data_IF_274341939380
#
_entry.id   IF_274341939380
#
_cell.length_a   1.000
_cell.length_b   1.000
_cell.length_c   1.000
_cell.angle_alpha   90.00
_cell.angle_beta   90.00
_cell.angle_gamma   90.00
#
_symmetry.space_group_name_H-M   'P 1'
#
loop_
_entity.id
_entity.type
_entity.pdbx_description
1 polymer ?
#
# COMPACT_ATOMS: atom_id res chain seq x y z
N UNK A 1 20.48 45.77 13.31
CA UNK A 1 21.06 45.28 12.17
C UNK A 1 20.43 44.91 10.62
N UNK A 2 20.57 45.62 9.77
CA UNK A 2 19.88 45.37 8.41
C UNK A 2 20.35 44.37 7.83
N UNK A 3 20.24 43.46 6.82
CA UNK A 3 20.39 42.37 5.60
C UNK A 3 20.55 41.11 6.24
N UNK A 4 20.32 40.02 5.05
CA UNK A 4 19.17 40.28 3.61
C UNK A 4 18.07 38.87 3.12
N UNK A 5 17.25 39.70 2.31
CA UNK A 5 16.62 38.96 1.62
C UNK A 5 17.09 38.22 0.59
N UNK A 6 16.75 36.95 0.29
CA UNK A 6 17.56 36.20 -1.04
C UNK A 6 18.57 35.18 -0.94
N UNK A 7 17.58 33.93 -0.07
CA UNK A 7 17.90 32.60 0.02
C UNK A 7 16.38 32.09 -1.16
N UNK A 8 16.15 31.74 -2.35
CA UNK A 8 15.77 30.92 -2.94
C UNK A 8 16.28 29.92 -3.18
N UNK A 9 16.08 28.90 -2.10
CA UNK A 9 16.95 27.60 -1.84
C UNK A 9 15.76 27.12 -3.06
N UNK A 10 16.43 26.63 -4.18
CA UNK A 10 16.03 25.59 -5.17
C UNK A 10 16.56 24.07 -4.79
N UNK A 11 16.18 23.51 -3.18
CA UNK A 11 15.98 22.43 -2.74
C UNK A 11 14.69 21.84 -3.03
N UNK A 12 14.90 20.79 -4.08
CA UNK A 12 13.96 19.88 -4.75
C UNK A 12 12.76 19.44 -2.99
N UNK A 13 12.31 20.24 -2.89
CA UNK A 13 11.24 19.73 -1.72
C UNK A 13 10.17 18.52 -2.46
N UNK A 14 10.96 17.07 -2.27
CA UNK A 14 9.72 16.06 -2.73
C UNK A 14 8.96 16.35 -2.13
N UNK A 15 7.55 17.08 -2.38
CA UNK A 15 6.37 16.98 -1.76
C UNK A 15 5.37 15.23 -1.04
N UNK A 16 4.84 15.52 -0.32
CA UNK A 16 4.36 14.66 0.37
C UNK A 16 3.05 14.04 -0.84
N UNK A 17 2.77 15.25 -1.98
CA UNK A 17 2.05 14.71 -2.80
C UNK A 17 2.85 13.54 -3.68
N UNK A 18 4.21 13.24 -3.72
CA UNK A 18 4.47 12.33 -4.29
C UNK A 18 4.47 10.92 -3.82
N UNK A 19 4.01 11.15 -2.04
CA UNK A 19 3.56 9.48 -1.67
C UNK A 19 2.20 8.97 -1.94
N UNK A 20 1.55 10.09 -2.82
CA UNK A 20 -0.67 9.50 -2.79
C UNK A 20 -0.18 7.93 -3.72
N UNK A 21 -0.22 7.38 -3.37
CA UNK A 21 -0.05 6.00 -4.03
C UNK A 21 -1.09 6.12 -5.17
N UNK A 22 -1.88 7.11 -5.20
CA UNK A 22 -3.25 6.61 -5.73
C UNK A 22 -2.79 7.28 -7.45
N UNK A 23 -2.58 8.29 -7.10
CA UNK A 23 -2.55 9.63 -8.18
C UNK A 23 -1.06 10.52 -8.26
N UNK A 24 0.24 10.72 -7.61
CA UNK A 24 1.06 11.24 -7.94
C UNK A 24 1.82 9.85 -9.38
N UNK A 25 1.85 10.38 -10.67
CA UNK A 25 2.69 10.08 -11.81
C UNK A 25 4.17 10.01 -11.55
N UNK A 26 4.84 10.99 -10.58
CA UNK A 26 6.42 10.68 -10.27
C UNK A 26 6.64 9.31 -9.25
N UNK A 27 5.80 9.03 -7.97
CA UNK A 27 5.75 7.46 -7.28
C UNK A 27 6.23 6.39 -8.09
N UNK A 28 5.64 6.56 -9.54
CA UNK A 28 5.88 5.45 -10.35
C UNK A 28 6.86 4.98 -11.38
N UNK A 29 7.70 6.33 -11.29
CA UNK A 29 8.96 6.01 -12.18
C UNK A 29 9.38 4.68 -12.00
N UNK A 30 10.16 3.99 -12.59
CA UNK A 30 10.77 2.66 -12.42
C UNK A 30 12.15 2.97 -11.90
N UNK A 31 12.90 4.53 -12.30
CA UNK A 31 13.84 4.62 -11.72
C UNK A 31 13.46 5.50 -10.08
N UNK A 32 12.91 5.81 -9.43
CA UNK A 32 12.32 6.52 -7.85
C UNK A 32 11.85 4.62 -7.61
N UNK A 33 11.43 4.17 -7.67
CA UNK A 33 11.31 3.05 -7.78
C UNK A 33 12.43 1.88 -7.18
N UNK A 34 13.33 1.93 -7.81
CA UNK A 34 14.90 1.49 -8.20
C UNK A 34 15.74 1.85 -7.15
N UNK A 35 15.43 3.19 -7.14
CA UNK A 35 16.46 3.97 -6.26
C UNK A 35 15.88 3.39 -4.37
N UNK A 36 14.88 3.50 -4.28
CA UNK A 36 13.46 3.09 -3.37
C UNK A 36 14.04 1.64 -2.86
N UNK A 37 14.25 0.36 -3.78
CA UNK A 37 14.45 -0.87 -3.36
C UNK A 37 15.79 -1.15 -3.08
N UNK A 38 16.49 -0.37 -3.52
CA UNK A 38 18.26 -0.21 -3.19
C UNK A 38 18.32 1.19 -1.88
N UNK A 39 17.47 1.60 -0.94
CA UNK A 39 18.03 2.64 -0.15
C UNK A 39 18.75 3.11 0.03
N UNK A 40 18.55 4.05 -1.81
CA UNK A 40 19.28 5.46 -1.96
C UNK A 40 18.56 6.32 -2.14
N UNK A 41 17.66 6.79 -1.02
CA UNK A 41 17.05 7.71 -0.96
C UNK A 41 17.87 8.57 0.65
N UNK A 42 18.09 9.99 0.56
CA UNK A 42 18.55 10.52 1.58
C UNK A 42 17.88 11.22 2.89
N UNK A 43 16.68 11.08 2.52
CA UNK A 43 15.83 11.79 3.54
C UNK A 43 14.47 11.43 4.30
N UNK A 44 15.09 10.79 5.63
CA UNK A 44 14.56 10.85 6.68
C UNK A 44 13.11 11.57 7.75
N UNK A 45 11.83 11.54 6.61
CA UNK A 45 11.13 12.28 7.50
C UNK A 45 10.29 12.17 9.02
N UNK A 46 10.95 11.09 9.36
CA UNK A 46 10.56 10.89 10.26
C UNK A 46 11.42 11.39 11.47
N UNK A 47 13.01 11.55 11.18
CA UNK A 47 13.34 11.91 11.55
C UNK A 47 13.56 13.92 11.76
N UNK A 48 13.67 14.07 10.98
CA UNK A 48 13.04 16.14 10.41
C UNK A 48 11.80 15.81 11.08
N UNK A 49 10.41 15.68 11.70
CA UNK A 49 9.05 15.62 12.14
C UNK A 49 10.09 15.56 13.61
N UNK A 50 11.10 14.60 14.19
CA UNK A 50 10.53 14.91 15.29
C UNK A 50 12.60 15.58 15.85
N UNK A 51 13.04 15.77 15.05
CA UNK A 51 14.12 17.13 15.25
C UNK A 51 13.72 18.28 15.75
N UNK A 52 12.25 18.67 14.97
CA UNK A 52 11.56 19.85 15.06
C UNK A 52 10.70 19.74 15.87
N UNK A 53 9.74 18.74 16.29
CA UNK A 53 9.73 18.61 17.49
C UNK A 53 10.23 19.16 18.44
N UNK A 54 11.36 18.38 18.73
CA UNK A 54 12.51 18.35 20.11
C UNK A 54 13.14 20.10 20.05
N UNK A 55 13.73 20.89 18.96
CA UNK A 55 13.93 21.86 18.87
C UNK A 55 12.68 23.19 19.41
N UNK A 56 11.44 22.34 18.82
CA UNK A 56 10.38 23.61 19.48
C UNK A 56 9.56 22.98 20.71
N UNK A 57 10.09 22.16 21.48
CA UNK A 57 10.21 21.72 22.59
C UNK A 57 8.62 20.77 22.44
N UNK A 58 8.10 20.67 21.98
CA UNK A 58 6.98 20.16 21.73
C UNK A 58 6.88 18.66 22.18
N UNK A 59 6.03 18.33 23.24
CA UNK A 59 5.64 17.15 23.86
C UNK A 59 5.01 15.85 22.84
N UNK A 60 4.43 16.30 21.89
CA UNK A 60 3.24 15.48 21.33
C UNK A 60 3.32 15.29 19.73
N UNK A 61 3.21 14.99 19.33
CA UNK A 61 2.98 14.88 17.81
C UNK A 61 1.51 15.36 17.52
N UNK A 62 1.42 16.33 16.48
CA UNK A 62 -0.26 17.03 16.26
C UNK A 62 -0.89 15.47 15.08
N UNK A 63 -1.91 15.26 15.02
CA UNK A 63 -2.71 14.42 13.85
C UNK A 63 -2.10 14.54 12.56
N UNK A 64 -1.85 15.85 12.26
CA UNK A 64 -1.16 15.50 10.88
C UNK A 64 0.09 15.17 11.07
N UNK A 65 1.16 15.65 11.81
CA UNK A 65 2.29 14.65 12.20
C UNK A 65 2.23 13.58 12.08
N UNK A 66 1.07 13.05 13.14
CA UNK A 66 1.23 11.35 12.95
C UNK A 66 0.50 10.58 11.98
N UNK A 67 -0.10 10.97 11.03
CA UNK A 67 0.02 10.67 9.86
C UNK A 67 0.75 10.61 8.65
N UNK A 68 1.50 11.67 8.71
CA UNK A 68 2.75 12.16 8.17
C UNK A 68 4.19 10.92 8.38
N UNK A 69 4.29 10.34 10.05
CA UNK A 69 5.16 9.47 10.24
C UNK A 69 4.53 8.22 10.09
N UNK A 70 3.40 8.08 9.85
CA UNK A 70 2.71 6.73 10.04
C UNK A 70 2.91 5.83 8.46
N UNK A 71 3.02 7.19 7.51
CA UNK A 71 2.61 7.31 6.40
C UNK A 71 4.58 7.00 5.88
N UNK A 72 5.32 7.45 5.90
CA UNK A 72 6.75 7.24 6.10
C UNK A 72 7.25 5.82 6.81
N UNK A 73 6.31 5.37 8.02
CA UNK A 73 7.31 4.25 8.82
C UNK A 73 6.52 3.06 8.12
N UNK A 74 5.00 2.78 7.80
CA UNK A 74 5.06 1.70 7.11
C UNK A 74 5.09 1.92 5.39
N UNK A 75 6.16 2.63 4.84
CA UNK A 75 6.81 3.21 3.26
C UNK A 75 8.29 2.74 3.82
N UNK A 76 8.74 2.22 4.30
CA UNK A 76 10.09 2.04 4.68
C UNK A 76 9.82 0.49 5.03
N UNK A 77 10.63 -0.18 4.47
CA UNK A 77 11.29 -1.38 4.74
C UNK A 77 12.15 -2.15 6.12
N UNK A 78 13.05 -1.40 6.14
CA UNK A 78 13.58 -1.37 7.97
C UNK A 78 13.39 0.26 8.95
N UNK A 79 13.27 0.32 9.97
CA UNK A 79 13.69 1.46 10.68
C UNK A 79 14.15 0.88 11.94
N UNK A 80 14.99 2.13 12.40
CA UNK A 80 15.85 1.91 14.09
C UNK A 80 14.99 1.71 15.18
N UNK A 81 15.06 0.83 15.63
CA UNK A 81 14.08 0.48 16.95
C UNK A 81 14.59 1.48 17.88
N UNK A 82 15.39 2.20 18.02
CA UNK A 82 15.66 3.73 18.54
C UNK A 82 15.08 4.84 17.99
N UNK A 83 14.10 4.69 16.85
CA UNK A 83 13.70 5.82 16.26
C UNK A 83 12.71 5.82 16.35
N UNK A 84 12.11 4.30 16.62
CA UNK A 84 10.35 3.56 16.62
C UNK A 84 10.42 3.88 18.57
N UNK A 85 11.08 3.73 19.36
CA UNK A 85 11.07 3.63 21.01
C UNK A 85 11.43 5.23 20.83
N UNK A 86 11.59 6.27 20.49
CA UNK A 86 11.32 7.77 20.41
C UNK A 86 10.18 8.00 19.64
N UNK A 87 10.00 7.75 18.81
CA UNK A 87 8.48 8.04 18.15
C UNK A 87 7.34 7.56 19.26
N UNK A 88 7.51 6.21 20.11
CA UNK A 88 6.53 6.29 20.97
C UNK A 88 6.34 6.64 22.24
N UNK A 89 7.67 7.12 22.63
CA UNK A 89 7.17 8.38 23.54
C UNK A 89 6.67 9.81 23.32
N UNK A 90 6.45 10.09 22.22
CA UNK A 90 5.70 11.63 21.41
C UNK A 90 4.40 10.90 21.32
N UNK A 91 4.25 9.70 21.09
CA UNK A 91 2.81 9.13 20.80
C UNK A 91 2.15 9.12 22.06
N UNK A 92 2.38 9.52 23.45
CA UNK A 92 2.30 9.50 24.61
C UNK A 92 0.57 9.62 24.97
N UNK A 93 0.14 10.93 24.48
CA UNK A 93 -1.15 10.64 23.92
C UNK A 93 -2.28 10.20 23.78
N UNK A 94 -1.72 9.32 22.64
CA UNK A 94 -2.26 8.51 21.82
C UNK A 94 -2.19 7.05 21.68
N UNK A 95 -3.03 6.03 22.59
CA UNK A 95 -3.02 5.04 22.86
C UNK A 95 -2.75 3.90 21.73
N UNK A 96 -4.12 4.44 20.89
CA UNK A 96 -4.24 3.76 19.98
C UNK A 96 -2.60 3.62 18.66
N UNK A 97 -2.01 4.98 18.75
CA UNK A 97 -0.93 4.69 17.87
C UNK A 97 0.11 3.86 18.81
N UNK A 98 0.09 4.21 20.00
CA UNK A 98 1.16 3.88 21.09
C UNK A 98 1.83 1.95 21.02
N UNK A 99 0.49 1.08 20.39
CA UNK A 99 0.04 0.09 20.55
C UNK A 99 0.51 -0.56 19.36
N UNK A 100 0.07 0.53 17.97
CA UNK A 100 0.61 -0.05 16.83
C UNK A 100 2.57 -0.15 16.58
N UNK A 101 3.01 1.06 17.38
CA UNK A 101 4.16 1.50 17.27
C UNK A 101 4.91 0.00 18.45
N UNK A 102 4.21 -0.44 19.31
CA UNK A 102 4.99 -1.34 20.21
C UNK A 102 4.77 -2.90 19.76
N UNK A 103 3.46 -3.15 18.78
CA UNK A 103 3.37 -4.16 17.91
C UNK A 103 4.86 -4.45 16.95
N UNK A 104 5.39 -2.75 16.15
CA UNK A 104 6.45 -3.36 15.64
C UNK A 104 7.68 -3.21 15.88
N UNK A 105 7.84 -2.49 17.32
CA UNK A 105 8.99 -3.02 18.01
C UNK A 105 9.20 -4.97 18.83
N UNK A 106 8.10 -5.19 18.41
CA UNK A 106 7.75 -6.89 18.76
C UNK A 106 7.62 -6.96 20.28
N UNK A 107 7.10 -5.76 21.15
CA UNK A 107 6.89 -6.29 22.36
C UNK A 107 5.56 -7.19 22.70
N UNK A 108 5.04 -7.25 22.25
CA UNK A 108 2.96 -8.13 22.50
C UNK A 108 3.30 -9.56 21.69
N UNK A 109 4.03 -9.77 20.76
CA UNK A 109 4.10 -11.08 19.87
C UNK A 109 5.43 -11.77 20.01
N UNK A 110 5.18 -13.35 20.33
CA UNK A 110 5.94 -14.60 20.05
C UNK A 110 5.74 -14.61 18.89
N UNK A 111 6.56 -14.88 17.93
CA UNK A 111 6.91 -15.13 16.28
C UNK A 111 6.18 -14.24 15.38
N UNK A 112 7.04 -14.57 13.89
CA UNK A 112 6.28 -13.72 13.07
C UNK A 112 5.24 -13.24 12.30
N UNK A 113 4.35 -14.54 12.57
CA UNK A 113 2.78 -14.26 12.10
C UNK A 113 1.79 -13.74 13.10
N UNK A 114 2.53 -14.13 14.41
CA UNK A 114 1.99 -12.76 15.44
C UNK A 114 1.70 -12.08 15.92
N UNK A 115 3.30 -11.13 15.30
CA UNK A 115 3.40 -10.11 15.24
C UNK A 115 2.93 -9.19 14.16
N UNK A 116 2.71 -9.88 12.94
CA UNK A 116 1.82 -9.40 11.76
C UNK A 116 0.54 -9.04 11.78
N UNK A 117 0.11 -10.22 12.49
CA UNK A 117 -1.41 -10.04 12.86
C UNK A 117 -1.72 -8.89 13.46
N UNK A 118 -1.24 -8.91 15.04
CA UNK A 118 -0.84 -8.13 15.96
C UNK A 118 -0.75 -6.43 14.93
N UNK A 119 0.27 -6.34 14.50
CA UNK A 119 0.86 -4.89 13.27
C UNK A 119 -0.62 -4.69 13.03
N UNK A 120 -1.66 -5.52 12.29
CA UNK A 120 -2.62 -5.72 11.02
C UNK A 120 -3.92 -4.77 12.23
N UNK A 121 -4.22 -5.36 13.09
CA UNK A 121 -5.04 -5.32 13.85
C UNK A 121 -4.89 -3.84 14.54
N UNK A 122 -3.61 -3.48 15.38
CA UNK A 122 -3.20 -2.17 16.33
C UNK A 122 -3.60 -1.20 15.15
N UNK A 123 -3.01 -1.58 13.74
CA UNK A 123 -2.97 -0.53 12.78
C UNK A 123 -4.72 -0.10 12.45
N UNK A 124 -5.65 -1.06 12.51
CA UNK A 124 -7.43 -0.89 12.18
C UNK A 124 -7.82 0.03 13.51
N UNK A 125 -7.34 -0.25 14.62
CA UNK A 125 -7.76 -0.05 15.60
C UNK A 125 -7.25 1.32 15.83
N UNK A 126 -6.19 2.02 15.45
CA UNK A 126 -5.83 3.23 15.43
C UNK A 126 -6.50 4.25 14.73
N UNK A 127 -6.75 3.77 13.02
CA UNK A 127 -7.34 4.58 12.01
C UNK A 127 -8.92 4.41 12.29
N UNK A 128 -9.43 3.54 12.87
CA UNK A 128 -11.25 3.50 14.01
C UNK A 128 -10.90 4.66 14.78
N UNK A 129 -10.20 4.57 15.56
CA UNK A 129 -9.91 5.82 16.89
C UNK A 129 -9.87 7.05 15.92
N UNK A 130 -8.69 7.12 15.19
CA UNK A 130 -8.53 8.66 14.91
C UNK A 130 -9.80 9.09 14.01
N UNK A 131 -10.68 8.16 13.22
CA UNK A 131 -11.25 8.58 12.55
C UNK A 131 -12.83 8.79 13.58
N UNK A 132 -13.21 8.05 14.81
CA UNK A 132 -13.94 8.67 15.21
C UNK A 132 -14.08 9.51 16.02
N UNK A 133 -12.89 10.49 16.48
CA UNK A 133 -12.34 11.08 17.31
C UNK A 133 -11.93 12.35 17.04
N UNK A 134 -10.44 12.34 16.36
CA UNK A 134 -9.45 12.79 15.93
C UNK A 134 -10.05 13.85 14.68
N UNK A 135 -10.24 12.59 13.64
CA UNK A 135 -11.10 13.35 12.66
C UNK A 135 -12.50 14.54 12.47
N UNK A 136 -13.12 14.31 13.21
CA UNK A 136 -14.17 15.03 13.68
C UNK A 136 -13.87 16.85 14.43
N UNK A 137 -12.73 16.83 14.76
CA UNK A 137 -12.21 17.92 15.65
C UNK A 137 -10.35 18.42 14.88
N UNK A 138 -10.04 19.67 15.16
CA UNK A 138 -9.20 20.28 14.78
C UNK A 138 -7.73 19.56 15.14
N UNK A 139 -7.25 19.91 13.69
CA UNK A 139 -5.77 19.43 13.61
C UNK A 139 -6.17 17.78 13.22
N UNK A 140 -6.10 17.63 11.60
CA UNK A 140 -6.86 15.73 11.41
C UNK A 140 -5.52 15.87 10.33
N UNK A 141 -5.75 14.09 10.48
CA UNK A 141 -4.78 13.35 9.54
C UNK A 141 -5.26 14.16 8.26
N UNK A 142 -4.11 14.47 7.57
CA UNK A 142 -4.48 14.74 6.12
C UNK A 142 -4.97 13.96 5.23
N UNK A 143 -6.21 14.01 4.17
CA UNK A 143 -6.56 13.12 3.24
C UNK A 143 -5.56 12.08 2.63
N UNK A 144 -4.51 12.75 1.79
CA UNK A 144 -3.60 12.35 1.54
C UNK A 144 -2.97 11.21 2.45
N UNK A 145 -2.49 11.23 3.50
CA UNK A 145 -1.88 10.19 4.48
C UNK A 145 -3.18 9.41 4.56
N UNK A 146 -4.49 9.94 5.47
CA UNK A 146 -5.42 8.80 5.03
C UNK A 146 -5.83 7.66 4.22
N UNK A 147 -5.76 8.37 3.32
CA UNK A 147 -5.74 7.49 1.84
C UNK A 147 -4.65 6.43 1.94
N UNK A 148 -3.61 6.86 1.83
CA UNK A 148 -2.49 5.89 2.11
C UNK A 148 -2.59 4.91 3.31
N UNK A 149 -3.14 4.98 4.48
CA UNK A 149 -3.34 4.16 6.03
C UNK A 149 -4.51 3.44 5.29
N UNK A 150 -5.45 3.76 4.75
CA UNK A 150 -6.77 3.26 4.52
C UNK A 150 -6.15 1.87 3.18
N UNK A 151 -5.48 2.21 2.19
CA UNK A 151 -5.08 1.09 1.53
C UNK A 151 -4.23 0.38 1.70
N UNK A 152 -3.32 0.60 2.61
CA UNK A 152 -2.28 -0.31 3.73
C UNK A 152 -3.46 -1.03 4.28
N UNK A 153 -4.41 -0.54 4.93
CA UNK A 153 -5.12 -1.70 5.27
C UNK A 153 -5.88 -2.25 4.81
N UNK A 154 -6.25 -2.01 3.91
CA UNK A 154 -7.76 -2.60 2.46
C UNK A 154 -6.42 -3.48 1.92
N UNK A 155 -5.24 -3.31 1.18
CA UNK A 155 -4.38 -4.79 1.00
C UNK A 155 -4.38 -5.48 2.08
N UNK A 156 -3.89 -5.42 3.45
CA UNK A 156 -3.62 -6.54 4.09
C UNK A 156 -5.16 -6.96 4.84
N UNK A 157 -5.92 -6.51 4.57
CA UNK A 157 -7.46 -7.18 4.91
C UNK A 157 -7.77 -7.72 3.35
N UNK A 158 -6.98 -7.80 2.08
CA UNK A 158 -7.60 -8.82 1.25
C UNK A 158 -6.81 -9.69 0.95
N UNK A 159 -5.06 -9.55 1.81
CA UNK A 159 -4.16 -10.76 1.21
C UNK A 159 -4.29 -11.42 2.54
N UNK A 160 -5.28 -10.81 3.87
CA UNK A 160 -5.36 -11.94 4.78
C UNK A 160 -6.90 -12.55 4.77
N UNK A 161 -7.78 -12.15 3.58
CA UNK A 161 -8.77 -12.98 3.08
C UNK A 161 -8.26 -14.45 2.53
N UNK A 162 -7.03 -14.75 2.04
CA UNK A 162 -6.90 -15.96 1.57
C UNK A 162 -7.58 -16.10 0.14
N UNK A 163 -8.00 -15.19 -0.54
CA UNK A 163 -8.42 -15.53 -1.67
C UNK A 163 -7.65 -16.09 -2.97
N UNK A 164 -8.02 -16.52 -3.79
CA UNK A 164 -6.50 -16.81 -4.89
C UNK A 164 -5.97 -15.68 -5.73
N UNK A 165 -6.81 -14.98 -5.60
CA UNK A 165 -6.34 -13.92 -6.25
C UNK A 165 -6.29 -12.15 -5.30
N UNK A 166 -5.28 -11.55 -6.10
CA UNK A 166 -5.62 -10.33 -5.10
C UNK A 166 -5.48 -9.01 -6.10
N UNK A 167 -6.79 -8.48 -6.04
CA UNK A 167 -6.92 -7.48 -6.94
C UNK A 167 -6.45 -5.94 -6.34
N UNK A 168 -5.38 -4.65 -7.00
CA UNK A 168 -4.68 -4.22 -6.33
C UNK A 168 -4.71 -3.22 -7.29
N UNK A 169 -4.34 -1.84 -7.68
CA UNK A 169 -3.50 -0.85 -8.54
C UNK A 169 -2.24 -1.29 -8.58
N UNK A 170 -1.53 -1.04 -9.60
CA UNK A 170 -0.25 -0.89 -9.87
C UNK A 170 0.83 -0.14 -8.83
N UNK A 171 0.41 0.73 -8.19
CA UNK A 171 1.16 1.19 -6.82
C UNK A 171 1.32 0.80 -5.80
N UNK A 172 0.25 0.42 -5.38
CA UNK A 172 -0.24 -0.85 -3.90
C UNK A 172 0.81 -1.78 -4.24
N UNK A 173 0.76 -2.29 -5.56
CA UNK A 173 0.93 -3.67 -5.54
C UNK A 173 2.90 -3.00 -5.54
N UNK A 174 3.20 -2.03 -6.30
CA UNK A 174 4.71 -1.68 -5.75
C UNK A 174 5.11 -1.34 -4.33
N UNK A 175 4.61 -0.88 -3.88
CA UNK A 175 4.83 -0.28 -2.35
C UNK A 175 4.92 -2.01 -1.40
N UNK A 176 3.64 -2.85 -1.97
CA UNK A 176 3.89 -4.24 -1.34
C UNK A 176 5.06 -4.89 -1.47
N UNK A 177 5.54 -4.67 -2.76
CA UNK A 177 6.86 -5.48 -3.21
C UNK A 177 8.32 -4.30 -2.29
N UNK A 178 8.35 -3.31 -2.09
CA UNK A 178 9.38 -2.58 -1.51
C UNK A 178 9.00 -2.78 0.01
N UNK A 179 7.82 -3.19 0.44
CA UNK A 179 8.18 -2.69 2.04
C UNK A 179 8.08 -3.87 2.74
N UNK A 180 7.43 -5.12 2.26
CA UNK A 180 6.99 -6.45 2.69
C UNK A 180 7.86 -7.49 2.30
N UNK A 181 8.25 -8.79 2.96
CA UNK A 181 8.52 -9.76 2.21
C UNK A 181 7.42 -10.61 2.02
N UNK A 182 7.21 -10.43 0.33
CA UNK A 182 6.52 -11.27 -0.34
C UNK A 182 6.08 -12.76 -0.05
N UNK A 183 7.16 -13.62 0.11
CA UNK A 183 6.99 -14.87 0.83
C UNK A 183 5.90 -14.87 1.95
N UNK A 184 5.76 -13.77 2.82
CA UNK A 184 5.56 -14.01 4.59
C UNK A 184 3.65 -14.72 3.94
N UNK A 185 3.30 -13.92 2.70
CA UNK A 185 1.65 -14.11 2.25
C UNK A 185 1.45 -15.99 1.80
N UNK A 186 2.68 -16.47 1.34
CA UNK A 186 2.98 -17.90 0.50
C UNK A 186 2.67 -19.17 1.77
N UNK A 187 2.70 -18.92 2.57
CA UNK A 187 2.66 -19.81 3.69
C UNK A 187 1.71 -19.87 4.94
N UNK A 188 0.86 -19.32 4.51
CA UNK A 188 -0.34 -19.00 5.72
C UNK A 188 -1.11 -20.28 5.87
N UNK A 189 -1.60 -20.86 6.61
CA UNK A 189 -2.23 -21.99 6.69
C UNK A 189 -3.44 -21.80 6.61
N UNK A 190 -3.53 -22.89 5.91
CA UNK A 190 -5.20 -23.32 5.40
C UNK A 190 -6.71 -22.95 6.12
N UNK A 191 -6.01 -23.50 7.28
CA UNK A 191 -7.00 -23.54 8.39
C UNK A 191 -7.23 -22.05 9.26
N UNK A 192 -6.24 -20.98 8.88
CA UNK A 192 -6.48 -19.73 9.35
C UNK A 192 -7.92 -19.10 9.07
N UNK A 193 -7.76 -19.12 8.00
CA UNK A 193 -9.21 -18.58 7.54
C UNK A 193 -10.24 -18.11 8.37
N UNK A 194 -10.84 -19.24 8.89
CA UNK A 194 -12.05 -19.43 9.88
C UNK A 194 -12.00 -18.93 11.09
N UNK A 195 -10.54 -19.14 11.80
CA UNK A 195 -10.38 -18.01 12.93
C UNK A 195 -9.79 -16.24 12.50
N UNK A 196 -9.36 -16.18 11.37
CA UNK A 196 -9.27 -14.67 10.90
C UNK A 196 -11.15 -13.99 10.88
N UNK A 197 -12.05 -14.79 10.69
CA UNK A 197 -13.38 -14.47 9.60
C UNK A 197 -13.93 -13.44 10.44
N UNK A 198 -14.12 -13.24 11.78
CA UNK A 198 -14.47 -12.52 12.64
C UNK A 198 -13.86 -10.60 12.57
N UNK A 199 -12.42 -10.68 12.87
CA UNK A 199 -11.69 -9.80 12.95
C UNK A 199 -11.58 -9.09 11.47
N UNK A 200 -11.23 -9.85 9.94
CA UNK A 200 -11.68 -9.37 9.27
C UNK A 200 -12.85 -8.91 8.66
N UNK A 201 -14.03 -9.37 9.22
CA UNK A 201 -14.88 -8.84 8.90
C UNK A 201 -15.63 -7.23 9.90
N UNK A 202 -15.07 -7.15 10.85
CA UNK A 202 -14.79 -5.36 11.55
C UNK A 202 -14.14 -4.63 10.45
N UNK A 203 -12.89 -5.23 10.29
CA UNK A 203 -11.96 -4.24 9.30
C UNK A 203 -12.99 -3.77 7.58
N UNK A 204 -13.25 -5.37 7.52
CA UNK A 204 -14.13 -4.66 6.36
C UNK A 204 -15.22 -3.76 6.51
N UNK A 205 -15.95 -3.94 7.28
CA UNK A 205 -17.16 -2.84 8.10
C UNK A 205 -16.77 -1.40 8.20
N UNK A 206 -15.39 -1.29 8.84
CA UNK A 206 -14.77 -0.05 8.99
C UNK A 206 -14.33 0.60 7.65
N UNK A 207 -13.77 -0.31 6.43
CA UNK A 207 -13.62 0.16 5.06
C UNK A 207 -14.78 0.53 4.33
N UNK A 208 -15.69 -0.04 5.00
CA UNK A 208 -17.14 0.30 4.18
C UNK A 208 -17.35 1.57 4.57
N UNK A 209 -18.13 1.66 6.01
CA UNK A 209 -18.48 2.98 6.87
C UNK A 209 -17.29 3.90 6.31
N UNK A 210 -16.06 3.51 6.28
CA UNK A 210 -15.25 4.82 6.05
C UNK A 210 -15.08 5.33 4.91
N UNK A 211 -15.21 4.75 3.90
CA UNK A 211 -15.48 4.94 2.71
C UNK A 211 -16.81 5.62 1.81
N UNK A 212 -18.20 5.16 2.50
CA UNK A 212 -19.39 5.57 2.56
C UNK A 212 -19.44 6.75 3.15
N UNK A 213 -18.46 7.43 4.44
CA UNK A 213 -19.10 8.38 4.94
C UNK A 213 -18.48 9.72 4.16
N UNK A 214 -17.46 9.98 3.25
CA UNK A 214 -16.88 10.74 2.44
C UNK A 214 -17.75 10.79 0.96
N UNK A 215 -18.32 9.45 0.48
CA UNK A 215 -19.42 9.34 -0.62
C UNK A 215 -20.78 9.68 -0.49
N UNK A 216 -21.09 8.15 0.28
CA UNK A 216 -22.80 8.04 -0.02
C UNK A 216 -23.40 8.99 0.51
N UNK A 217 -22.97 9.19 1.84
CA UNK A 217 -23.72 9.33 3.12
C UNK A 217 -24.35 11.10 2.88
N UNK A 218 -25.33 10.76 3.31
CA UNK A 218 -26.06 12.59 3.05
C UNK A 218 -25.48 13.41 3.71
N UNK A 219 -24.54 13.39 4.51
CA UNK A 219 -23.40 14.52 4.59
C UNK A 219 -21.96 14.15 3.97
N UNK A 220 -21.69 13.46 3.19
CA UNK A 220 -20.49 13.46 2.40
C UNK A 220 -19.69 14.24 2.11
N UNK A 221 -20.86 15.25 0.90
CA UNK A 221 -19.76 16.44 0.48
C UNK A 221 -19.24 17.22 1.27
N UNK A 222 -20.45 17.39 2.64
CA UNK A 222 -19.71 18.48 4.08
C UNK A 222 -18.99 17.90 4.82
N UNK A 223 -19.09 16.63 4.98
CA UNK A 223 -17.40 16.12 5.08
C UNK A 223 -16.25 16.01 4.75
N UNK A 224 -16.23 15.73 3.31
CA UNK A 224 -14.80 16.19 3.09
C UNK A 224 -14.66 17.62 2.57
N UNK A 225 -16.05 18.19 2.51
CA UNK A 225 -15.09 19.93 2.51
C UNK A 225 -14.85 20.27 3.80
N UNK A 226 -15.22 19.93 5.08
CA UNK A 226 -15.20 19.66 5.97
C UNK A 226 -13.20 19.47 6.75
N UNK A 227 -13.42 18.20 5.92
CA UNK A 227 -11.87 17.42 5.94
C UNK A 227 -10.99 18.52 5.49
N UNK A 228 -11.47 18.91 3.90
CA UNK A 228 -9.91 19.75 3.39
C UNK A 228 -10.05 20.62 3.71
N UNK A 229 -11.18 21.53 4.65
CA UNK A 229 -10.54 22.94 5.46
C UNK A 229 -9.79 23.44 6.62
N UNK A 230 -9.71 21.70 6.75
CA UNK A 230 -9.18 21.74 8.64
C UNK A 230 -8.00 21.05 8.03
N UNK A 231 -7.21 20.91 6.77
CA UNK A 231 -5.44 20.89 6.26
C UNK A 231 -5.57 22.01 5.97
N UNK A 232 -4.46 22.94 6.42
CA UNK A 232 -4.04 23.99 6.43
C UNK A 232 -3.07 24.14 5.37
N UNK A 233 -2.91 24.36 3.86
CA UNK A 233 -1.79 24.38 2.91
C UNK A 233 -1.79 24.08 1.57
N UNK A 234 -3.22 23.21 1.02
CA UNK A 234 -3.11 23.36 -0.60
C UNK A 234 -3.44 24.28 -1.05
N UNK A 235 -3.31 25.06 -1.87
CA UNK A 235 -3.50 26.41 -2.80
C UNK A 235 -4.74 26.22 -4.02
N UNK A 236 -4.95 24.92 -3.85
CA UNK A 236 -6.35 24.49 -4.95
C UNK A 236 -7.21 23.88 -4.24
N UNK A 237 -8.28 24.15 -3.31
CA UNK A 237 -9.06 23.27 -2.63
C UNK A 237 -9.81 22.39 -3.64
N UNK A 238 -10.59 22.99 -4.83
CA UNK A 238 -11.30 22.34 -5.59
C UNK A 238 -10.19 20.82 -6.26
N UNK A 239 -9.28 20.83 -6.87
CA UNK A 239 -8.66 19.89 -7.45
C UNK A 239 -8.26 19.12 -6.22
N UNK A 240 -8.09 19.55 -5.30
CA UNK A 240 -7.70 18.56 -4.02
C UNK A 240 -9.35 17.44 -3.97
N UNK A 241 -10.06 17.97 -3.69
CA UNK A 241 -11.82 17.67 -3.95
C UNK A 241 -11.54 16.91 -4.68
N UNK A 242 -11.73 17.08 -5.99
CA UNK A 242 -11.53 16.16 -7.22
C UNK A 242 -10.97 14.98 -7.01
N UNK A 243 -9.62 14.76 -6.72
CA UNK A 243 -8.45 13.78 -6.53
C UNK A 243 -9.28 12.85 -5.20
N UNK A 244 -9.92 13.33 -4.08
CA UNK A 244 -10.60 12.46 -3.55
C UNK A 244 -11.40 11.83 -4.04
N UNK A 245 -11.99 12.55 -4.92
CA UNK A 245 -13.64 11.59 -5.44
C UNK A 245 -13.45 10.89 -6.13
N UNK A 246 -12.21 10.70 -6.63
CA UNK A 246 -11.31 9.90 -7.69
C UNK A 246 -10.95 8.75 -7.09
N UNK A 247 -10.37 8.97 -5.99
CA UNK A 247 -9.58 8.08 -5.17
C UNK A 247 -10.58 7.43 -4.08
N UNK A 248 -12.02 7.90 -3.70
CA UNK A 248 -12.90 7.18 -2.73
C UNK A 248 -13.58 6.20 -3.61
N UNK A 249 -13.76 6.69 -5.13
CA UNK A 249 -14.49 5.86 -6.26
C UNK A 249 -13.58 4.46 -6.38
N UNK A 250 -12.32 4.83 -6.57
CA UNK A 250 -11.57 3.62 -6.70
C UNK A 250 -11.28 2.56 -5.87
N UNK A 251 -11.06 3.48 -4.72
CA UNK A 251 -11.12 2.17 -3.91
C UNK A 251 -12.12 1.74 -3.50
N UNK A 252 -13.37 2.06 -3.99
CA UNK A 252 -14.53 1.10 -3.39
C UNK A 252 -14.50 0.45 -4.74
N UNK A 253 -14.41 0.25 -5.82
CA UNK A 253 -14.04 -0.44 -6.95
C UNK A 253 -13.33 -1.06 -6.49
N UNK A 254 -12.19 -0.92 -5.62
CA UNK A 254 -11.14 -2.34 -5.50
C UNK A 254 -11.85 -3.05 -4.16
N UNK A 255 -12.51 -2.48 -3.13
CA UNK A 255 -12.63 -3.08 -1.85
C UNK A 255 -13.89 -4.36 -2.62
N UNK A 256 -14.62 -3.66 -3.81
CA UNK A 256 -16.08 -4.50 -4.47
C UNK A 256 -15.53 -5.86 -4.38
N UNK A 257 -14.23 -5.74 -5.84
CA UNK A 257 -13.28 -6.98 -6.48
C UNK A 257 -13.11 -7.97 -5.54
N UNK A 258 -12.11 -7.08 -4.27
CA UNK A 258 -11.42 -8.10 -3.30
C UNK A 258 -12.55 -8.75 -2.31
N UNK A 259 -13.88 -8.09 -2.38
CA UNK A 259 -15.33 -9.13 -1.58
C UNK A 259 -15.84 -9.89 -2.39
N UNK A 260 -15.03 -10.27 -3.30
CA UNK A 260 -15.97 -10.86 -4.38
C UNK A 260 -17.08 -10.93 -4.85
N UNK A 261 -17.09 -9.21 -5.48
CA UNK A 261 -18.45 -8.26 -6.12
C UNK A 261 -20.02 -8.03 -5.38
N UNK A 262 -19.39 -7.91 -4.28
CA UNK A 262 -20.48 -7.85 -3.55
C UNK A 262 -21.07 -6.27 -3.02
N UNK A 263 -20.50 -4.91 -3.58
CA UNK A 263 -20.51 -3.98 -3.63
C UNK A 263 -21.61 -3.39 -4.78
N UNK A 264 -21.65 -3.95 -5.31
CA UNK A 264 -22.57 -3.58 -6.91
C UNK A 264 -23.17 -2.64 -6.94
N UNK A 265 -23.92 -2.76 -6.10
CA UNK A 265 -25.64 -1.61 -5.93
C UNK A 265 -24.76 -0.68 -5.04
N UNK A 266 -23.77 -0.37 -4.36
CA UNK A 266 -23.48 0.87 -3.37
C UNK A 266 -22.78 1.24 -4.54
N UNK A 267 -21.61 0.50 -5.28
CA UNK A 267 -21.23 2.04 -6.71
C UNK A 267 -22.08 1.97 -7.60
N UNK A 268 -23.00 1.24 -7.98
CA UNK A 268 -24.11 2.02 -8.81
C UNK A 268 -24.75 3.43 -8.14
N UNK A 269 -24.97 3.39 -7.51
CA UNK A 269 -25.72 3.99 -6.07
C UNK A 269 -24.52 5.28 -6.30
N UNK A 270 -23.14 5.26 -5.64
CA UNK A 270 -22.49 5.96 -6.08
C UNK A 270 -22.38 7.03 -7.25
N UNK A 271 -22.50 6.43 -8.40
CA UNK A 271 -22.53 6.66 -9.60
C UNK A 271 -23.80 7.60 -10.19
N UNK A 272 -24.46 7.61 -8.93
CA UNK A 272 -26.22 8.05 -9.57
C UNK A 272 -25.98 9.29 -8.42
N UNK A 273 -25.11 9.46 -7.69
CA UNK A 273 -24.96 10.53 -6.78
C UNK A 273 -24.20 11.79 -7.28
N UNK A 274 -25.07 12.87 -7.62
CA UNK A 274 -24.67 13.92 -8.65
C UNK A 274 -23.59 15.13 -8.08
N UNK A 275 -23.40 15.52 -6.58
CA UNK A 275 -21.82 15.68 -6.16
C UNK A 275 -20.83 15.00 -6.38
N UNK A 276 -20.63 13.34 -6.18
CA UNK A 276 -19.65 12.25 -7.23
C UNK A 276 -19.80 12.42 -8.59
N UNK A 277 -21.00 12.39 -9.05
CA UNK A 277 -20.48 12.47 -11.02
C UNK A 277 -20.01 13.81 -11.07
N UNK A 278 -20.30 14.95 -10.85
CA UNK A 278 -20.19 16.34 -10.87
C UNK A 278 -18.67 16.77 -11.10
N UNK A 279 -17.59 15.87 -10.11
CA UNK A 279 -16.05 15.66 -9.48
C UNK A 279 -15.19 14.51 -10.33
N UNK A 280 -16.18 12.97 -11.01
CA UNK A 280 -15.52 12.23 -11.38
C UNK A 280 -14.97 13.25 -12.68
N UNK A 281 -14.12 12.88 -13.41
CA UNK A 281 -13.73 12.66 -14.64
C UNK A 281 -14.89 12.14 -16.03
N UNK A 282 -15.13 12.99 -16.63
CA UNK A 282 -15.77 12.60 -17.44
C UNK A 282 -16.08 10.92 -18.36
N UNK A 283 -15.08 10.71 -18.40
CA UNK A 283 -14.45 9.43 -19.37
C UNK A 283 -14.09 8.10 -18.25
N UNK A 284 -13.55 8.60 -17.11
CA UNK A 284 -13.82 7.85 -15.90
C UNK A 284 -15.43 7.64 -15.11
N UNK A 285 -16.05 7.98 -15.23
CA UNK A 285 -17.79 8.16 -14.87
C UNK A 285 -18.26 7.33 -16.09
N UNK A 286 -18.10 7.70 -17.05
CA UNK A 286 -18.73 7.15 -18.54
C UNK A 286 -18.40 5.29 -18.54
N UNK A 287 -17.35 5.07 -18.48
CA UNK A 287 -16.51 3.88 -18.33
C UNK A 287 -17.07 2.98 -17.25
N UNK A 288 -17.07 3.96 -15.52
CA UNK A 288 -17.62 2.54 -14.76
C UNK A 288 -19.17 2.50 -15.09
N UNK A 289 -19.84 3.56 -15.28
CA UNK A 289 -21.41 3.85 -15.90
C UNK A 289 -21.83 2.79 -16.38
N UNK A 290 -21.33 2.54 -17.62
CA UNK A 290 -21.75 1.50 -18.23
C UNK A 290 -21.03 -0.22 -17.81
N UNK A 291 -20.01 0.17 -16.62
CA UNK A 291 -19.84 -1.76 -16.11
C UNK A 291 -21.05 -1.59 -15.42
N UNK A 292 -21.34 -0.96 -14.91
CA UNK A 292 -22.38 -0.93 -13.56
C UNK A 292 -23.99 -0.76 -13.98
N UNK A 293 -24.10 -0.65 -15.42
CA UNK A 293 -25.96 -0.54 -16.00
C UNK A 293 -26.58 -1.45 -15.22
N UNK A 294 -25.86 -2.95 -15.86
CA UNK A 294 -26.78 -4.12 -15.40
C UNK A 294 -25.81 -4.95 -14.16
N UNK A 295 -26.67 -4.63 -12.66
CA UNK A 295 -25.82 -5.23 -11.53
C UNK A 295 -25.71 -6.54 -11.26
N UNK A 296 -24.39 -6.53 -11.21
CA UNK A 296 -23.80 -8.16 -10.51
C UNK A 296 -23.43 -9.44 -12.03
N UNK A 297 -22.75 -8.26 -13.28
CA UNK A 297 -22.29 -9.12 -14.20
C UNK A 297 -20.60 -9.01 -13.64
N UNK A 298 -20.03 -9.50 -12.81
CA UNK A 298 -19.04 -9.48 -12.57
C UNK A 298 -17.63 -9.29 -13.72
N UNK A 299 -17.85 -10.23 -14.59
CA UNK A 299 -16.78 -9.57 -16.14
C UNK A 299 -17.20 -8.81 -16.54
N UNK A 300 -18.01 -7.87 -16.79
CA UNK A 300 -18.50 -6.67 -17.14
C UNK A 300 -18.01 -5.45 -15.90
N UNK A 301 -18.55 -5.84 -15.10
CA UNK A 301 -17.76 -4.77 -13.48
C UNK A 301 -15.91 -4.91 -13.49
N UNK A 302 -15.50 -6.16 -13.71
CA UNK A 302 -14.07 -5.99 -13.52
C UNK A 302 -13.58 -5.44 -14.89
N UNK A 303 -14.10 -5.47 -16.31
CA UNK A 303 -13.49 -4.75 -17.55
C UNK A 303 -13.42 -3.41 -17.15
N UNK A 304 -15.03 -2.78 -16.65
CA UNK A 304 -15.14 -1.29 -16.75
C UNK A 304 -14.12 -1.04 -15.36
N UNK A 305 -14.00 -1.82 -14.20
CA UNK A 305 -12.63 -1.41 -12.89
C UNK A 305 -11.37 -1.03 -13.52
N UNK A 306 -11.24 -2.16 -14.15
CA UNK A 306 -9.90 -2.31 -15.29
C UNK A 306 -9.53 -1.07 -16.39
N UNK A 307 -10.63 -0.87 -17.09
CA UNK A 307 -10.28 0.59 -17.78
C UNK A 307 -10.39 1.68 -17.06
N UNK A 308 -11.41 1.68 -16.21
CA UNK A 308 -11.31 2.80 -14.95
C UNK A 308 -10.22 3.03 -14.63
N UNK A 309 -9.40 2.06 -14.11
CA UNK A 309 -7.64 2.66 -13.52
C UNK A 309 -6.41 2.26 -14.34
N UNK A 310 -7.01 1.78 -15.32
CA UNK A 310 -6.17 2.38 -16.85
C UNK A 310 -6.26 3.66 -17.23
N UNK A 311 -7.14 4.50 -17.00
CA UNK A 311 -7.08 6.09 -17.03
C UNK A 311 -6.60 6.69 -16.26
N UNK A 312 -6.69 5.90 -14.70
CA UNK A 312 -6.14 7.03 -13.95
C UNK A 312 -4.50 6.70 -13.46
N UNK A 313 -3.76 5.70 -15.30
CA UNK A 313 -2.91 5.75 -15.42
C UNK A 313 -2.06 4.62 -14.30
N UNK A 314 -2.95 4.22 -13.25
CA UNK A 314 -2.77 3.38 -12.05
C UNK A 314 -3.55 1.80 -12.36
N UNK A 315 -3.11 1.15 -13.42
CA UNK A 315 -3.91 -0.09 -13.98
C UNK A 315 -3.98 -0.86 -13.09
N UNK A 316 -5.34 -1.80 -13.14
CA UNK A 316 -5.65 -3.05 -12.10
C UNK A 316 -4.56 -4.23 -11.97
N UNK A 317 -3.94 -4.41 -11.11
CA UNK A 317 -2.90 -5.47 -10.90
C UNK A 317 -3.43 -7.31 -10.31
N UNK A 318 -3.84 -8.05 -10.78
CA UNK A 318 -4.41 -9.07 -10.62
C UNK A 318 -3.10 -9.93 -10.53
N UNK A 319 -2.70 -10.59 -8.86
CA UNK A 319 -2.20 -11.17 -8.48
C UNK A 319 -1.89 -12.51 -7.81
N UNK A 320 -1.92 -13.81 -8.73
CA UNK A 320 -2.34 -15.23 -7.92
C UNK A 320 -1.59 -15.06 -7.37
N UNK A 321 -2.23 -15.37 -6.22
CA UNK A 321 -1.35 -15.67 -4.82
C UNK A 321 -1.39 -17.45 -4.42
N UNK A 322 -2.45 -18.04 -4.89
CA UNK A 322 -1.75 -19.10 -5.01
C UNK A 322 -1.88 -20.23 -6.32
N UNK A 323 -0.99 -21.26 -6.64
CA UNK A 323 -0.91 -21.50 -7.68
C UNK A 323 -2.29 -22.51 -8.32
N UNK A 324 -3.19 -21.89 -9.39
CA UNK A 324 -3.98 -22.50 -9.53
C UNK A 324 -3.64 -22.85 -10.93
N UNK A 325 -4.14 -24.12 -11.25
CA UNK A 325 -4.22 -25.09 -12.58
C UNK A 325 -5.47 -24.63 -13.54
N UNK A 326 -6.01 -23.53 -13.13
CA UNK A 326 -6.90 -22.60 -13.90
C UNK A 326 -6.23 -22.00 -14.48
N UNK A 327 -5.90 -21.59 -15.58
CA UNK A 327 -5.11 -20.56 -16.74
C UNK A 327 -6.34 -19.63 -16.51
N UNK A 328 -5.95 -18.31 -15.77
CA UNK A 328 -6.78 -17.12 -16.20
C UNK A 328 -6.62 -16.49 -17.46
N UNK A 329 -7.62 -17.43 -18.61
CA UNK A 329 -7.91 -16.95 -19.55
C UNK A 329 -9.06 -15.79 -19.72
N UNK A 330 -9.50 -15.16 -18.62
CA UNK A 330 -10.15 -14.08 -18.43
C UNK A 330 -9.72 -12.65 -17.62
N UNK A 331 -8.45 -12.59 -17.40
CA UNK A 331 -7.93 -11.17 -17.07
C UNK A 331 -8.41 -9.92 -18.10
N UNK A 332 -8.91 -8.59 -17.60
CA UNK A 332 -9.05 -7.90 -18.65
C UNK A 332 -7.69 -7.44 -19.42
N UNK A 333 -7.82 -7.08 -20.56
CA UNK A 333 -6.57 -6.66 -21.53
C UNK A 333 -5.97 -5.35 -21.13
N UNK A 334 -6.68 -4.45 -19.62
CA UNK A 334 -6.65 -3.07 -19.33
C UNK A 334 -5.13 -3.52 -18.09
N UNK A 335 -5.72 -4.61 -17.74
CA UNK A 335 -5.19 -5.34 -16.22
C UNK A 335 -3.66 -5.70 -16.60
N UNK A 336 -2.62 -5.85 -15.19
CA UNK A 336 -1.52 -6.43 -15.37
C UNK A 336 -1.84 -8.32 -14.98
N UNK A 337 -1.14 -9.20 -15.01
CA UNK A 337 -1.75 -10.34 -14.72
C UNK A 337 0.17 -10.67 -13.89
N UNK A 338 0.10 -10.52 -12.62
CA UNK A 338 1.09 -11.25 -11.89
C UNK A 338 0.70 -12.93 -11.43
N UNK A 339 1.45 -13.64 -12.64
CA UNK A 339 1.04 -15.63 -12.20
C UNK A 339 2.06 -15.59 -10.99
N UNK A 340 1.79 -16.59 -10.83
CA UNK A 340 2.18 -17.36 -9.58
C UNK A 340 4.04 -17.06 -9.56
N UNK A 341 4.65 -17.73 -10.62
CA UNK A 341 5.87 -17.91 -11.07
C UNK A 341 6.93 -16.77 -10.83
N UNK A 342 5.94 -15.13 -11.98
CA UNK A 342 5.99 -14.34 -12.01
C UNK A 342 6.54 -13.33 -10.86
N UNK A 343 5.64 -13.22 -9.86
CA UNK A 343 6.08 -12.56 -8.38
C UNK A 343 7.00 -13.10 -7.56
N UNK A 344 7.12 -14.68 -7.73
CA UNK A 344 8.17 -14.92 -7.17
C UNK A 344 10.13 -14.83 -7.42
N UNK A 345 9.82 -14.29 -9.09
CA UNK A 345 11.19 -13.61 -9.54
C UNK A 345 11.42 -12.34 -9.28
N UNK A 346 11.55 -11.58 -8.82
CA UNK A 346 11.96 -10.16 -8.62
C UNK A 346 12.64 -9.90 -10.13
N UNK A 347 13.28 -10.19 -10.94
CA UNK A 347 13.58 -9.93 -12.42
C UNK A 347 12.42 -9.75 -13.16
N UNK A 348 11.47 -10.78 -13.35
CA UNK A 348 10.22 -10.32 -13.65
C UNK A 348 9.36 -9.67 -13.73
N UNK A 349 8.89 -9.72 -12.24
CA UNK A 349 7.93 -8.92 -11.93
C UNK A 349 8.13 -7.42 -11.99
N UNK A 350 9.47 -7.13 -11.92
CA UNK A 350 9.26 -5.75 -12.13
C UNK A 350 9.66 -5.44 -14.05
N UNK A 351 10.06 -6.47 -14.61
CA UNK A 351 9.41 -6.37 -16.39
C UNK A 351 7.81 -6.13 -16.20
N UNK A 352 7.12 -6.85 -15.67
CA UNK A 352 5.64 -7.12 -15.90
C UNK A 352 4.95 -5.50 -15.22
N UNK A 353 5.25 -5.05 -14.58
CA UNK A 353 5.02 -4.29 -13.69
C UNK A 353 5.64 -2.56 -14.66
N UNK A 354 6.71 -2.91 -15.08
CA UNK A 354 6.93 -1.61 -15.72
C UNK A 354 7.46 -1.88 -17.65
N UNK A 355 6.40 -2.64 -18.63
CA UNK A 355 6.89 -2.80 -19.09
C UNK A 355 7.09 -1.54 -20.76
N UNK A 356 8.26 -1.64 -20.81
CA UNK A 356 8.82 -0.40 -21.70
C UNK A 356 8.85 1.40 -20.86
N UNK A 357 9.93 1.59 -20.64
CA UNK A 357 11.00 2.34 -20.57
C UNK A 357 11.99 2.04 -21.47
N UNK A 358 12.16 1.52 -22.18
CA UNK A 358 13.17 0.87 -22.91
C UNK A 358 12.75 1.64 -24.38
N UNK A 359 11.59 1.80 -24.85
CA UNK A 359 11.61 2.50 -26.26
C UNK A 359 12.07 4.13 -26.75
N UNK A 360 12.60 4.74 -25.42
CA UNK A 360 12.91 6.24 -25.46
C UNK A 360 14.77 5.87 -25.91
N UNK A 361 15.04 4.74 -25.44
CA UNK A 361 16.85 4.99 -25.35
C UNK A 361 17.04 4.19 -27.31
N UNK A 362 15.60 3.54 -27.67
CA UNK A 362 16.14 2.85 -28.92
C UNK A 362 15.49 3.92 -30.03
N UNK A 363 14.92 4.84 -29.65
CA UNK A 363 14.52 5.92 -30.68
C UNK A 363 15.72 6.80 -30.53
N UNK A 364 16.12 7.31 -29.87
CA UNK A 364 17.22 7.99 -29.53
C UNK A 364 18.96 7.73 -29.80
N UNK A 365 19.01 6.37 -29.82
CA UNK A 365 20.50 5.62 -30.97
C UNK A 365 19.76 5.66 -32.35
N UNK A 366 18.72 5.20 -32.42
CA UNK A 366 18.78 4.87 -34.12
C UNK A 366 18.47 6.49 -34.93
N UNK A 367 18.42 7.73 -34.07
CA UNK A 367 18.87 9.15 -34.52
C UNK A 367 20.25 9.70 -34.84
N UNK A 368 21.42 9.10 -33.36
CA UNK A 368 22.47 9.35 -33.63
C UNK A 368 23.18 8.57 -34.71
N UNK A 369 22.89 7.14 -35.20
CA UNK A 369 23.63 6.17 -35.56
C UNK A 369 23.80 6.90 -37.66
N UNK A 370 23.55 8.04 -37.87
CA UNK A 370 23.66 8.10 -39.45
C UNK A 370 24.74 9.08 -39.46
N UNK A 371 25.97 8.96 -39.17
CA UNK A 371 26.72 10.12 -39.87
C UNK A 371 28.16 9.04 -39.69
N UNK A 372 28.31 8.15 -40.98
CA UNK A 372 30.03 7.82 -40.72
C UNK A 372 30.66 9.46 -41.09
N UNK A 373 31.76 9.01 -40.76
CA UNK A 373 33.37 8.90 -41.20
C UNK A 373 34.11 7.70 -41.91
N UNK A 374 34.92 7.57 -43.14
CA UNK A 374 34.99 6.19 -43.50
C UNK A 374 37.18 6.90 -42.89
N UNK A 375 37.72 6.21 -41.92
CA UNK A 375 39.03 5.94 -43.19
C UNK A 375 40.12 4.74 -41.98
N UNK A 376 41.08 4.09 -42.95
CA UNK A 376 41.60 3.39 -43.13
C UNK A 376 42.96 2.95 -41.61
N UNK A 377 43.04 2.63 -41.25
CA UNK A 377 44.47 1.10 -41.51
C UNK A 377 44.50 0.06 -40.40
N UNK A 378 45.88 -0.72 -41.37
CA UNK A 378 46.06 -2.03 -41.65
C UNK A 378 47.40 -2.01 -40.10
N UNK A 379 46.56 -3.65 -40.34
CA UNK A 379 48.04 -4.42 -39.57
C UNK A 379 47.62 -5.82 -38.22
N UNK A 380 47.13 -6.51 -38.84
CA UNK A 380 47.92 -8.31 -38.96
C UNK A 380 48.55 -8.58 -38.33
N UNK A 381 48.22 -9.94 -37.61
CA UNK A 381 49.06 -10.97 -36.86
C UNK A 381 47.78 -12.18 -35.93
N UNK A 382 47.39 -12.90 -36.88
CA UNK A 382 48.12 -14.91 -36.40
C UNK A 382 47.93 -14.74 -34.58
N UNK A 383 47.27 -15.66 -34.43
CA UNK A 383 47.72 -17.43 -34.75
C UNK A 383 46.58 -17.87 -33.34
N UNK A 384 45.44 -18.46 -33.34
CA UNK A 384 45.89 -20.02 -33.22
C UNK A 384 45.99 -20.28 -32.12
N UNK A 385 45.35 -21.45 -31.10
CA UNK A 385 45.92 -22.68 -30.21
C UNK A 385 44.68 -22.93 -29.00
N UNK A 386 43.58 -23.60 -29.37
CA UNK A 386 43.73 -25.11 -28.87
C UNK A 386 44.17 -25.18 -27.36
N UNK A 387 43.65 -25.55 -26.38
CA UNK A 387 42.28 -26.85 -26.32
C UNK A 387 42.72 -27.31 -24.64
N UNK A 388 41.05 -27.75 -24.12
CA UNK A 388 41.44 -28.74 -23.35
C UNK A 388 42.16 -28.51 -21.97
N UNK A 389 42.02 -29.59 -21.03
CA UNK A 389 41.00 -30.45 -20.55
C UNK A 389 41.43 -30.42 -18.68
N UNK A 390 40.35 -31.48 -18.34
CA UNK A 390 40.82 -31.89 -16.82
C UNK A 390 40.35 -31.52 -15.41
N UNK A 391 38.95 -31.69 -15.01
CA UNK A 391 38.84 -32.52 -14.17
C UNK A 391 39.41 -31.97 -12.33
N UNK A 392 38.43 -32.40 -11.49
CA UNK A 392 37.60 -32.68 -10.67
C UNK A 392 38.42 -33.58 -9.29
N UNK A 393 38.15 -33.03 -8.30
CA UNK A 393 37.92 -33.82 -7.20
C UNK A 393 36.86 -33.88 -6.44
N UNK A 394 36.17 -34.50 -5.73
CA UNK A 394 35.36 -35.00 -5.18
C UNK A 394 35.23 -35.40 -3.48
N UNK A 395 34.28 -34.71 -2.84
CA UNK A 395 33.34 -35.23 -1.75
C UNK A 395 33.83 -35.27 -0.68
N UNK A 396 32.92 -35.07 0.39
CA UNK A 396 32.27 -35.26 1.75
C UNK A 396 33.29 -34.91 2.68
N UNK A 397 31.56 -34.87 3.78
CA UNK A 397 31.52 -34.48 4.76
C UNK A 397 30.01 -34.43 5.14
N UNK A 398 29.00 -35.29 5.21
CA UNK A 398 27.79 -35.57 5.94
C UNK A 398 27.76 -35.32 7.20
N UNK A 399 27.27 -34.29 8.06
CA UNK A 399 26.49 -34.99 9.30
C UNK A 399 25.49 -33.54 9.75
N UNK A 400 24.42 -34.26 9.65
CA UNK A 400 22.87 -33.43 9.67
C UNK A 400 22.68 -32.96 11.67
N UNK A 401 21.38 -32.37 12.05
CA UNK A 401 21.82 -32.34 12.82
C UNK A 401 20.41 -32.67 13.42
N UNK A 402 19.47 -33.41 13.89
CA UNK A 402 18.62 -33.60 14.89
C UNK A 402 17.28 -32.63 14.66
N UNK A 403 16.22 -33.53 14.59
CA UNK A 403 14.84 -33.07 14.59
C UNK A 403 14.75 -31.91 15.78
N UNK A 404 14.42 -30.87 15.63
CA UNK A 404 14.07 -30.27 17.18
C UNK A 404 12.64 -30.47 16.81
N UNK A 405 11.95 -31.05 17.77
CA UNK A 405 10.41 -31.14 17.72
C UNK A 405 9.35 -29.20 18.03
N UNK A 406 9.01 -29.15 16.89
CA UNK A 406 8.60 -27.66 17.24
C UNK A 406 7.04 -27.53 17.21
N UNK A 407 6.66 -27.68 18.70
CA UNK A 407 5.45 -27.42 19.23
C UNK A 407 4.84 -26.13 18.27
N UNK A 408 3.47 -26.61 17.99
CA UNK A 408 2.10 -25.59 17.35
C UNK A 408 1.56 -25.48 18.43
N UNK A 409 2.13 -23.81 18.41
CA UNK A 409 1.28 -22.96 19.06
C UNK A 409 0.57 -22.50 18.29
N UNK A 410 -1.01 -22.95 18.67
CA UNK A 410 -2.00 -22.18 17.64
C UNK A 410 -2.44 -21.28 18.40
N UNK A 411 -2.25 -20.18 17.86
CA UNK A 411 -3.18 -18.47 18.39
C UNK A 411 -4.13 -18.36 17.56
N UNK A 412 -5.25 -17.86 18.48
CA UNK A 412 -6.70 -18.00 17.84
C UNK A 412 -6.46 -16.50 17.87
N UNK A 413 -7.02 -15.97 16.79
CA UNK A 413 -7.67 -14.46 17.05
C UNK A 413 -8.31 -13.69 18.24
N UNK A 414 -8.82 -14.79 18.57
CA UNK A 414 -10.11 -14.75 19.78
C UNK A 414 -8.61 -14.34 21.13
N UNK A 415 -7.68 -14.93 21.56
CA UNK A 415 -6.19 -14.60 22.62
C UNK A 415 -5.49 -13.01 21.91
N UNK A 416 -5.71 -13.28 20.63
CA UNK A 416 -5.49 -11.11 20.22
C UNK A 416 -6.30 -10.32 20.86
N UNK A 417 -7.86 -10.77 20.24
CA UNK A 417 -8.77 -9.66 20.77
C UNK A 417 -9.10 -9.45 22.29
N UNK A 418 -8.94 -10.96 22.89
CA UNK A 418 -9.26 -10.98 24.34
C UNK A 418 -8.04 -9.92 25.10
N UNK A 419 -6.46 -10.56 24.60
CA UNK A 419 -5.55 -9.69 25.25
C UNK A 419 -5.43 -8.05 24.85
N UNK A 420 -5.72 -8.04 23.44
CA UNK A 420 -5.45 -6.26 23.74
C UNK A 420 -7.22 -5.66 24.11
N UNK A 421 -7.76 -6.04 24.40
CA UNK A 421 -9.68 -5.35 24.59
C UNK A 421 -9.28 -5.74 26.47
N UNK A 422 -8.97 -6.28 27.20
CA UNK A 422 -8.11 -6.65 28.01
C UNK A 422 -7.31 -5.67 28.43
N UNK A 423 -6.51 -5.46 28.30
CA UNK A 423 -5.37 -4.09 28.35
C UNK A 423 -5.97 -2.60 27.78
N UNK A 424 -6.94 -2.15 27.36
CA UNK A 424 -7.40 -1.34 27.15
C UNK A 424 -8.72 -1.00 27.85
N UNK A 425 -8.93 -1.79 28.91
CA UNK A 425 -9.80 -1.33 30.01
C UNK A 425 -11.27 -1.42 29.71
N UNK A 426 -11.89 -2.29 28.67
CA UNK A 426 -12.99 -2.44 28.55
C UNK A 426 -13.47 -3.69 29.34
N UNK A 427 -13.84 -3.55 30.36
CA UNK A 427 -13.91 -4.65 31.28
C UNK A 427 -15.82 -4.92 31.06
N UNK A 428 -15.86 -6.50 30.94
CA UNK A 428 -16.68 -7.17 31.22
C UNK A 428 -18.09 -7.20 30.01
N UNK A 429 -18.04 -5.80 29.55
CA UNK A 429 -19.33 -5.92 28.08
C UNK A 429 -18.53 -6.71 26.92
N UNK A 430 -17.42 -7.29 27.04
CA UNK A 430 -16.69 -7.67 25.51
C UNK A 430 -16.72 -8.75 25.88
N UNK A 431 -16.95 -9.37 27.11
CA UNK A 431 -16.46 -10.87 27.62
C UNK A 431 -18.42 -11.39 27.78
N UNK A 432 -19.49 -10.36 28.02
CA UNK A 432 -20.43 -10.80 27.62
C UNK A 432 -21.15 -11.00 26.83
N UNK A 433 -20.83 -10.31 25.40
CA UNK A 433 -20.82 -10.39 24.32
C UNK A 433 -20.48 -11.64 23.57
N UNK A 434 -19.25 -11.98 23.57
CA UNK A 434 -18.65 -13.00 23.57
C UNK A 434 -19.00 -14.03 23.81
N UNK A 435 -19.29 -14.35 25.06
CA UNK A 435 -20.34 -15.80 25.70
C UNK A 435 -21.57 -16.15 25.62
N UNK A 436 -22.40 -15.32 24.46
CA UNK A 436 -23.40 -15.41 24.00
C UNK A 436 -23.46 -15.97 22.47
N UNK A 437 -22.21 -16.21 22.04
CA UNK A 437 -22.17 -17.18 20.55
C UNK A 437 -21.30 -18.71 21.15
#
# INVERSE_FOLDING_TARGET
>A
MVFPRGMASDTGIYNLHDFSGFCNQNSLSKELVLKRDKDELELDVIEEIMAACTYNKKKHLSNEEVGRVMVELLGKKKIDDSVLEELRKMLNDRPSWVNFVNCMLGFDSVGTFAKELSMFWTLYKALQHSHSVDWKHNGVITPTCAMYLIDRLALQASLWSQGDYLYATKSTVVEWILNENIEKYSNIPSNTSDHLSHGLQLINEFLYNFLDSYTIHACGQKSRMRWMDNTKGDSNVQDTETDLVVWLTAAKCLLHINRGFKLSGNIHWLLQNEGIKKKLPLKLFDTLSKGFVEKNIKEVELVAISDALKLLENPLVIVELKRSYKKTNNAPSSAILLNFETWQDRSNLWKELFPFEVDQQIKSEKRKGIEKPSLNNKMKGSEAGCSSEVEQIKREKMKGPEEASSKKTDFSWLDIITKFDLDNGKSERAKLDLMRY
#
